data_IF_224734342729
#
_entry.id   IF_224734342729
#
_cell.length_a   1.000
_cell.length_b   1.000
_cell.length_c   1.000
_cell.angle_alpha   90.00
_cell.angle_beta   90.00
_cell.angle_gamma   90.00
#
_symmetry.space_group_name_H-M   'P 1'
#
loop_
_entity.id
_entity.type
_entity.pdbx_description
1 polymer ?
#
# COMPACT_ATOMS: atom_id res chain seq x y z
N UNK A 1 -27.91 10.00 -33.75
CA UNK A 1 -26.39 9.66 -32.99
C UNK A 1 -26.93 10.37 -31.42
N UNK A 2 -26.51 9.10 -30.50
CA UNK A 2 -26.61 9.38 -29.40
C UNK A 2 -24.64 9.41 -29.01
N UNK A 3 -24.52 10.61 -28.00
CA UNK A 3 -23.70 11.13 -27.45
C UNK A 3 -23.07 10.13 -26.71
N UNK A 4 -21.64 9.96 -26.67
CA UNK A 4 -21.57 8.70 -25.93
C UNK A 4 -20.37 9.67 -25.11
N UNK A 5 -20.95 9.37 -23.39
CA UNK A 5 -20.37 10.14 -22.37
C UNK A 5 -19.74 9.02 -21.70
N UNK A 6 -18.23 8.78 -22.57
CA UNK A 6 -17.11 8.09 -22.03
C UNK A 6 -16.43 8.63 -20.79
N UNK A 7 -17.01 8.73 -19.33
CA UNK A 7 -16.17 9.11 -18.39
C UNK A 7 -14.52 8.52 -18.16
N UNK A 8 -13.58 9.48 -18.28
CA UNK A 8 -12.50 8.66 -18.36
C UNK A 8 -12.16 8.19 -16.93
N UNK A 9 -10.90 6.87 -16.43
CA UNK A 9 -10.42 6.63 -15.77
C UNK A 9 -9.93 8.24 -15.28
N UNK A 10 -10.27 8.05 -13.58
CA UNK A 10 -9.28 9.25 -13.07
C UNK A 10 -8.23 8.16 -12.10
N UNK A 11 -7.66 8.18 -13.06
CA UNK A 11 -5.92 7.72 -12.89
C UNK A 11 -5.15 8.83 -11.46
N UNK A 12 -5.24 8.43 -10.70
CA UNK A 12 -4.75 9.41 -9.72
C UNK A 12 -3.36 8.54 -9.89
N UNK A 13 -2.61 9.90 -9.94
CA UNK A 13 -0.80 9.40 -10.24
C UNK A 13 -0.45 8.13 -9.51
N UNK A 14 -0.04 6.95 -10.20
CA UNK A 14 0.84 6.70 -8.99
C UNK A 14 1.76 7.06 -7.97
N UNK A 15 1.73 6.65 -6.76
CA UNK A 15 1.88 7.03 -5.46
C UNK A 15 3.66 6.52 -5.71
N UNK A 16 4.74 6.67 -6.60
CA UNK A 16 5.98 6.66 -6.20
C UNK A 16 6.82 6.83 -5.25
N UNK A 17 6.30 7.76 -4.73
CA UNK A 17 6.88 8.63 -3.48
C UNK A 17 6.56 7.68 -2.18
N UNK A 18 5.74 7.35 -1.78
CA UNK A 18 5.23 6.64 -0.58
C UNK A 18 6.76 5.25 -0.24
N UNK A 19 6.92 4.75 -1.35
CA UNK A 19 8.03 3.48 -0.88
C UNK A 19 8.98 4.53 -0.15
N UNK A 20 9.66 5.09 -0.92
CA UNK A 20 10.67 5.87 -0.76
C UNK A 20 10.67 6.45 0.86
N UNK A 21 9.59 7.10 1.17
CA UNK A 21 9.39 7.70 2.46
C UNK A 21 9.60 6.51 3.90
N UNK A 22 9.08 5.30 3.20
CA UNK A 22 9.11 3.95 4.23
C UNK A 22 10.64 3.94 4.80
N UNK A 23 11.44 3.66 3.46
CA UNK A 23 12.58 3.42 3.11
C UNK A 23 13.68 4.07 4.14
N UNK A 24 13.29 5.76 4.41
CA UNK A 24 14.29 6.63 4.77
C UNK A 24 13.55 6.44 6.44
N UNK A 25 12.69 6.20 6.83
CA UNK A 25 12.33 5.84 8.20
C UNK A 25 12.78 4.91 8.99
N UNK A 26 12.97 3.53 8.12
CA UNK A 26 13.41 2.22 7.92
C UNK A 26 15.15 2.92 8.42
N UNK A 27 15.88 3.14 7.51
CA UNK A 27 17.04 3.91 7.88
C UNK A 27 17.42 4.91 8.66
N UNK A 28 16.10 5.28 9.52
CA UNK A 28 16.51 6.13 10.80
C UNK A 28 16.33 5.32 11.67
N UNK A 29 15.97 4.41 12.15
CA UNK A 29 16.13 3.05 13.44
C UNK A 29 14.29 3.27 13.53
N UNK A 30 13.16 3.56 12.81
CA UNK A 30 11.87 3.82 12.79
C UNK A 30 11.13 2.48 12.34
N UNK A 31 11.76 1.54 12.34
CA UNK A 31 11.21 -0.10 11.40
C UNK A 31 9.93 -0.54 12.59
N UNK A 32 10.33 -0.61 13.83
CA UNK A 32 9.05 -0.93 14.26
C UNK A 32 8.11 -0.34 14.73
N UNK A 33 7.41 1.05 13.92
CA UNK A 33 6.69 2.34 14.33
C UNK A 33 6.09 2.34 12.94
N UNK A 34 5.95 1.61 11.60
CA UNK A 34 5.77 1.72 10.66
C UNK A 34 4.27 0.86 10.37
N UNK A 35 3.15 1.34 10.00
CA UNK A 35 1.90 0.81 9.52
C UNK A 35 2.20 1.05 8.00
N UNK A 36 0.83 -0.08 6.95
CA UNK A 36 0.80 0.25 5.92
C UNK A 36 -0.79 -0.27 5.62
N UNK A 37 -1.21 0.33 4.62
CA UNK A 37 -2.85 0.05 4.32
C UNK A 37 -3.12 0.75 3.12
N UNK A 38 -4.30 0.62 2.73
CA UNK A 38 -4.63 0.73 0.86
C UNK A 38 -5.82 1.67 0.80
N UNK A 39 -6.05 2.40 2.56
CA UNK A 39 -6.81 3.44 2.75
C UNK A 39 -8.53 3.27 1.68
N UNK A 40 -8.56 2.02 1.67
CA UNK A 40 -9.79 1.68 0.96
C UNK A 40 -11.36 2.08 1.49
N UNK A 41 -11.68 3.75 1.02
CA UNK A 41 -12.91 3.51 1.64
C UNK A 41 -14.21 4.01 0.79
N UNK A 42 -14.29 3.51 -0.36
CA UNK A 42 -15.01 3.62 -1.17
C UNK A 42 -14.79 2.79 -2.51
N UNK A 43 -16.36 1.79 -2.59
CA UNK A 43 -16.55 1.31 -3.72
C UNK A 43 -15.84 0.99 -4.89
N UNK A 44 -15.54 2.72 -5.69
CA UNK A 44 -14.93 2.69 -6.92
C UNK A 44 -13.40 2.03 -6.08
N UNK A 45 -12.68 1.89 -5.50
CA UNK A 45 -11.57 1.29 -4.98
C UNK A 45 -11.49 -0.18 -4.82
N UNK A 46 -12.34 -0.85 -4.90
CA UNK A 46 -12.53 -2.39 -5.09
C UNK A 46 -12.31 -2.98 -6.46
N UNK A 47 -11.93 -3.79 -6.81
CA UNK A 47 -12.07 -4.77 -7.86
C UNK A 47 -13.13 -4.47 -8.57
N UNK A 48 -14.00 -4.73 -8.16
CA UNK A 48 -15.44 -5.07 -8.72
C UNK A 48 -15.80 -3.84 -9.40
N UNK A 49 -14.94 -2.85 -9.07
CA UNK A 49 -15.80 -1.58 -9.71
C UNK A 49 -14.44 -0.59 -10.34
N UNK A 50 -13.43 -1.52 -10.67
CA UNK A 50 -12.26 -1.11 -11.37
C UNK A 50 -11.03 -0.50 -10.30
N UNK A 51 -11.18 -0.53 -9.28
CA UNK A 51 -9.91 -0.08 -8.38
C UNK A 51 -9.33 -0.94 -8.17
N UNK A 52 -8.15 -1.03 -7.67
CA UNK A 52 -6.78 -1.28 -7.00
C UNK A 52 -7.17 -2.79 -5.85
N UNK A 53 -8.32 -2.34 -5.25
CA UNK A 53 -8.50 -3.28 -4.29
C UNK A 53 -7.56 -3.67 -3.10
N UNK A 54 -8.03 -4.96 -2.11
CA UNK A 54 -6.68 -5.06 -1.03
C UNK A 54 -5.65 -6.19 -1.56
N UNK A 55 -6.00 -6.63 -2.68
CA UNK A 55 -4.65 -7.25 -2.94
C UNK A 55 -3.68 -6.28 -3.59
N UNK A 56 -3.76 -5.30 -3.90
CA UNK A 56 -2.63 -4.06 -4.10
C UNK A 56 -1.21 -4.06 -3.52
N UNK A 57 -1.29 -4.13 -2.26
CA UNK A 57 0.03 -3.86 -0.94
C UNK A 57 0.80 -5.09 -1.09
N UNK A 58 0.22 -6.20 -1.66
CA UNK A 58 0.79 -7.60 -1.87
C UNK A 58 1.61 -7.42 -2.99
N UNK A 59 0.70 -7.50 -4.31
CA UNK A 59 0.91 -7.73 -5.69
C UNK A 59 1.46 -6.56 -6.47
N UNK A 60 1.89 -5.34 -5.46
CA UNK A 60 2.83 -4.45 -6.38
C UNK A 60 3.80 -3.63 -5.27
N UNK A 61 3.05 -3.36 -3.56
CA UNK A 61 3.88 -2.77 -3.28
C UNK A 61 5.41 -3.43 -2.45
N UNK A 62 4.87 -5.13 -1.45
CA UNK A 62 5.52 -5.46 -1.73
C UNK A 62 7.00 -5.95 -2.33
N UNK A 63 7.34 -6.27 -3.64
CA UNK A 63 7.64 -6.72 -4.53
C UNK A 63 8.68 -5.26 -4.87
N UNK A 64 8.01 -4.25 -4.43
CA UNK A 64 8.96 -3.10 -4.73
C UNK A 64 9.66 -2.73 -3.30
N UNK A 65 9.09 -3.09 -2.83
CA UNK A 65 10.39 -2.97 -1.24
C UNK A 65 11.11 -4.07 -1.28
N UNK A 66 11.04 -5.21 -1.67
CA UNK A 66 11.73 -6.30 -1.78
C UNK A 66 12.93 -5.58 -2.92
N UNK A 67 12.66 -5.45 -4.08
CA UNK A 67 13.55 -4.83 -4.79
C UNK A 67 14.30 -3.52 -4.32
N UNK A 68 14.09 -3.00 -3.47
CA UNK A 68 14.83 -1.60 -2.60
C UNK A 68 15.44 -2.00 -1.59
N UNK A 69 15.08 -3.25 -1.51
CA UNK A 69 16.02 -4.23 -0.14
C UNK A 69 15.37 -4.15 1.13
N UNK A 70 14.42 -4.19 1.32
CA UNK A 70 14.01 -4.78 2.17
C UNK A 70 14.16 -6.37 2.53
N UNK A 71 14.38 -7.13 3.33
CA UNK A 71 14.66 -8.23 3.67
C UNK A 71 13.19 -9.21 3.87
N UNK A 72 12.73 -10.03 4.17
CA UNK A 72 11.72 -11.01 4.45
C UNK A 72 11.53 -10.82 6.21
N UNK A 73 12.56 -10.23 7.06
CA UNK A 73 12.53 -9.78 8.24
C UNK A 73 11.93 -8.71 8.35
N UNK A 74 11.63 -7.58 7.34
CA UNK A 74 11.26 -6.39 7.15
C UNK A 74 10.35 -6.06 6.88
N UNK A 75 10.18 -7.19 6.18
CA UNK A 75 8.23 -7.11 5.21
C UNK A 75 7.54 -8.30 6.57
N UNK A 76 8.14 -8.97 7.20
CA UNK A 76 7.60 -9.61 8.60
C UNK A 76 6.94 -8.11 9.72
N UNK A 77 8.02 -8.10 9.58
CA UNK A 77 7.43 -6.61 10.75
C UNK A 77 6.49 -5.53 10.49
N UNK A 78 6.59 -5.22 9.04
CA UNK A 78 5.32 -4.36 8.36
C UNK A 78 4.30 -4.94 8.16
N UNK A 79 4.32 -6.00 7.82
CA UNK A 79 2.87 -6.66 7.85
C UNK A 79 2.14 -7.46 8.59
N UNK A 80 3.07 -7.63 9.66
CA UNK A 80 2.62 -9.11 10.88
C UNK A 80 2.74 -8.11 11.96
N UNK A 81 3.81 -8.45 12.60
CA UNK A 81 4.25 -7.36 13.63
C UNK A 81 4.06 -6.66 14.24
N UNK A 82 3.94 -5.21 13.51
CA UNK A 82 3.92 -3.64 14.13
C UNK A 82 2.41 -3.73 13.86
N UNK A 83 1.36 -4.39 12.88
CA UNK A 83 0.28 -4.31 13.44
C UNK A 83 -0.33 -4.98 14.23
N UNK A 84 0.26 -6.65 14.61
CA UNK A 84 -0.07 -7.17 15.55
C UNK A 84 0.30 -6.26 17.28
N UNK A 85 1.66 -5.53 17.42
CA UNK A 85 1.60 -5.03 18.22
C UNK A 85 0.99 -4.29 18.59
N UNK A 86 0.55 -2.69 17.41
CA UNK A 86 -0.30 -1.76 17.57
C UNK A 86 -1.74 -1.89 18.24
N UNK A 87 -2.56 -3.49 17.32
CA UNK A 87 -3.76 -3.30 17.64
C UNK A 87 -3.83 -4.81 19.14
N UNK A 88 -2.78 -4.99 19.51
CA UNK A 88 -2.93 -6.13 20.73
C UNK A 88 -3.57 -5.03 22.13
N UNK A 89 -5.03 -5.52 22.65
CA UNK A 89 -5.23 -5.52 23.57
C UNK A 89 -4.48 -6.04 24.75
N UNK A 90 -3.85 -5.15 25.75
CA UNK A 90 -3.43 -5.65 26.87
C UNK A 90 -4.27 -5.22 28.27
#
# INVERSE_FOLDING_TARGET
MPSSHRSAPTSRPPASGSSTKILKLVARGHQDQILMSHDIAYKSSLTKYGGYGYHHLLVKVVPRLRRKGVDDAGLKRLLVENPARAFAFS
#
